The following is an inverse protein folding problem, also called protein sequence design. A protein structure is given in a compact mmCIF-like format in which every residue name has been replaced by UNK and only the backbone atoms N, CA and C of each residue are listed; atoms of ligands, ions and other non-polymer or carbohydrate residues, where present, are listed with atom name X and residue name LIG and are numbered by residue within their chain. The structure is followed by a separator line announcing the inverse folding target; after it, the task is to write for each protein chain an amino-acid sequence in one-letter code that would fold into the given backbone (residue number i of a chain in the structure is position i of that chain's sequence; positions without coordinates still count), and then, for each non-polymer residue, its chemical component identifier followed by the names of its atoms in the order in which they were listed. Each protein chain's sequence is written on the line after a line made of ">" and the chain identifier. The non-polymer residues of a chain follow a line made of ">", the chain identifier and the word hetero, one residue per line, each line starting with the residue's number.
data_IF_860737015547
#
_entry.id   IF_860737015547
#
_cell.length_a   1.000
_cell.length_b   1.000
_cell.length_c   1.000
_cell.angle_alpha   90.00
_cell.angle_beta   90.00
_cell.angle_gamma   90.00
#
_symmetry.space_group_name_H-M   'P 1'
#
loop_
_entity.id
_entity.type
_entity.pdbx_description
1 polymer ?
#
# COMPACT_ATOMS: atom_id res chain seq x y z
N UNK A 1 1.58 33.80 13.31
CA UNK A 1 2.24 32.94 14.58
C UNK A 1 0.88 33.02 15.43
N UNK A 2 0.42 32.12 16.06
CA UNK A 2 -0.16 31.45 17.53
C UNK A 2 0.09 30.10 18.20
N UNK A 3 -0.37 30.39 19.37
CA UNK A 3 -0.28 29.46 20.03
C UNK A 3 -0.56 27.46 20.01
N UNK A 4 0.46 26.84 19.63
CA UNK A 4 0.29 25.78 19.29
C UNK A 4 -0.87 24.98 19.82
N UNK A 5 -1.58 25.07 21.12
CA UNK A 5 -2.80 24.72 21.35
C UNK A 5 -3.66 25.37 20.29
N UNK A 6 -3.43 26.67 19.94
CA UNK A 6 -4.56 27.35 19.02
C UNK A 6 -4.87 27.23 17.31
N UNK A 7 -3.42 26.43 17.07
CA UNK A 7 -3.79 26.23 15.59
C UNK A 7 -3.69 25.10 15.71
N UNK A 8 -3.80 23.71 16.89
CA UNK A 8 -3.99 21.99 16.91
C UNK A 8 -5.90 22.65 16.43
N UNK A 9 -6.38 23.46 17.74
CA UNK A 9 -7.54 23.64 17.26
C UNK A 9 -8.26 23.93 16.34
N UNK A 10 -8.08 25.10 15.46
CA UNK A 10 -8.33 25.56 14.30
C UNK A 10 -7.97 24.30 13.37
N UNK A 11 -7.18 23.47 13.43
CA UNK A 11 -7.20 22.46 12.42
C UNK A 11 -8.04 21.00 13.15
N UNK A 12 -7.84 21.32 13.95
CA UNK A 12 -9.24 20.45 14.14
C UNK A 12 -10.89 20.59 13.88
N UNK A 13 -10.72 21.74 14.08
CA UNK A 13 -12.69 22.52 13.65
C UNK A 13 -12.31 22.70 12.11
N UNK A 14 -11.36 22.73 11.43
CA UNK A 14 -11.56 22.60 9.90
C UNK A 14 -11.59 21.04 9.33
N UNK A 15 -10.89 20.55 10.09
CA UNK A 15 -10.67 18.79 9.57
C UNK A 15 -12.68 18.21 9.98
N UNK A 16 -12.77 18.45 11.21
CA UNK A 16 -14.29 18.12 11.56
C UNK A 16 -15.94 18.60 10.40
N UNK A 17 -15.09 19.79 9.33
CA UNK A 17 -16.34 19.06 8.52
C UNK A 17 -16.42 18.87 7.37
N UNK A 18 -15.40 17.91 7.28
CA UNK A 18 -15.23 16.15 6.67
C UNK A 18 -15.01 15.17 7.61
N UNK A 19 -14.59 15.02 8.49
CA UNK A 19 -13.87 13.73 9.28
C UNK A 19 -14.65 13.80 10.71
N UNK A 20 -15.41 12.66 11.16
CA UNK A 20 -15.57 12.53 12.71
C UNK A 20 -14.25 13.11 13.57
N UNK A 21 -14.81 13.59 14.78
CA UNK A 21 -13.97 14.02 16.04
C UNK A 21 -12.20 13.77 15.83
N UNK A 22 -12.78 12.35 16.30
CA UNK A 22 -11.89 11.15 16.63
C UNK A 22 -10.40 11.24 15.38
N UNK A 23 -11.39 11.14 14.14
CA UNK A 23 -10.13 10.92 12.96
C UNK A 23 -9.41 12.75 12.57
N UNK A 24 -10.51 13.89 12.58
CA UNK A 24 -9.85 15.16 12.56
C UNK A 24 -9.24 15.50 13.41
N UNK A 25 -8.82 14.81 14.66
CA UNK A 25 -7.82 15.16 15.75
C UNK A 25 -6.75 14.79 15.59
N UNK A 26 -6.78 13.55 14.88
CA UNK A 26 -5.56 12.66 14.37
C UNK A 26 -4.95 13.23 13.11
N UNK A 27 -5.69 13.64 12.27
CA UNK A 27 -5.49 14.65 10.96
C UNK A 27 -4.84 16.05 11.54
N UNK A 28 -5.30 16.50 12.37
CA UNK A 28 -5.09 18.04 13.21
C UNK A 28 -3.72 17.61 13.60
N UNK A 29 -3.27 16.42 14.37
CA UNK A 29 -1.71 16.25 15.08
C UNK A 29 -1.05 15.73 14.18
N UNK A 30 -1.22 14.79 12.69
CA UNK A 30 0.13 14.71 11.78
C UNK A 30 0.20 16.22 11.35
N UNK A 31 -0.38 16.89 10.96
CA UNK A 31 0.45 18.31 9.99
C UNK A 31 0.58 19.18 11.10
N UNK A 32 0.36 19.27 12.24
CA UNK A 32 0.93 20.29 13.18
C UNK A 32 2.29 19.82 13.55
N UNK A 33 2.51 18.03 13.96
CA UNK A 33 3.73 17.73 14.15
C UNK A 33 4.65 17.71 12.67
N UNK A 34 3.83 17.35 11.82
CA UNK A 34 4.69 17.54 10.10
C UNK A 34 5.28 18.83 9.94
N UNK A 35 4.40 19.71 9.76
CA UNK A 35 4.21 21.17 9.25
C UNK A 35 5.16 21.98 10.10
N UNK A 36 4.63 21.61 11.43
CA UNK A 36 5.30 22.33 12.64
C UNK A 36 6.77 22.34 12.88
N UNK A 37 6.86 20.83 12.42
CA UNK A 37 8.30 20.07 12.83
C UNK A 37 8.45 20.36 14.29
N UNK A 38 7.29 20.14 15.34
CA UNK A 38 7.62 19.77 16.52
C UNK A 38 7.63 18.42 16.69
N UNK A 39 7.67 18.07 18.13
CA UNK A 39 7.16 16.74 18.53
C UNK A 39 5.85 16.72 19.56
N UNK A 40 5.11 15.10 19.47
CA UNK A 40 3.81 15.34 20.20
C UNK A 40 4.45 15.67 21.60
N UNK A 41 5.54 15.61 22.04
CA UNK A 41 5.59 16.32 23.63
C UNK A 41 5.69 17.98 23.45
N UNK A 42 6.57 18.50 22.40
CA UNK A 42 6.48 20.03 22.12
C UNK A 42 4.70 20.07 22.46
N UNK A 43 4.07 19.61 21.45
CA UNK A 43 2.18 20.18 21.83
C UNK A 43 1.68 19.90 23.13
N UNK A 44 2.01 18.84 23.36
CA UNK A 44 1.75 18.52 24.79
C UNK A 44 2.58 19.28 25.94
N UNK A 45 3.13 19.54 25.96
CA UNK A 45 3.69 19.94 27.70
C UNK A 45 4.27 21.65 27.48
N UNK A 46 3.95 22.29 25.76
CA UNK A 46 4.47 23.39 26.09
C UNK A 46 3.60 24.03 24.60
N UNK A 47 1.97 23.72 24.86
CA UNK A 47 0.58 24.37 24.23
C UNK A 47 1.02 25.77 24.04
N UNK A 48 1.44 26.70 24.81
CA UNK A 48 1.23 27.79 24.12
C UNK A 48 2.60 28.93 23.98
N UNK A 49 3.38 27.83 23.80
CA UNK A 49 4.51 28.39 22.88
C UNK A 49 3.80 29.09 21.66
N UNK A 50 4.54 29.90 20.39
CA UNK A 50 4.50 30.37 19.23
C UNK A 50 4.63 29.52 18.30
N UNK A 51 3.88 29.18 17.51
CA UNK A 51 3.94 28.56 16.14
C UNK A 51 3.76 29.16 15.05
N UNK A 52 4.62 28.89 13.74
CA UNK A 52 3.88 29.25 12.27
C UNK A 52 4.49 28.28 11.63
N UNK A 53 2.89 27.61 10.76
CA UNK A 53 3.37 26.94 9.77
C UNK A 53 3.10 27.78 8.61
N UNK A 54 4.21 27.53 7.61
CA UNK A 54 3.76 27.72 6.13
C UNK A 54 2.47 27.73 5.74
N UNK A 55 2.20 28.32 4.83
CA UNK A 55 0.88 28.29 3.75
C UNK A 55 -0.20 27.14 4.48
N UNK A 56 -0.45 27.96 6.28
CA UNK A 56 -1.42 27.55 6.55
C UNK A 56 -3.34 27.34 6.28
N UNK A 57 -3.27 28.76 5.27
CA UNK A 57 -4.46 28.84 4.77
C UNK A 57 -4.98 27.90 3.69
N UNK A 58 -3.88 27.78 2.98
CA UNK A 58 -3.61 26.56 1.88
C UNK A 58 -4.18 25.26 2.27
N UNK A 59 -3.28 24.59 3.63
CA UNK A 59 -3.74 23.42 4.26
C UNK A 59 -5.13 23.25 4.80
N UNK A 60 -5.58 24.29 5.43
CA UNK A 60 -7.28 24.04 5.56
C UNK A 60 -7.93 24.31 4.78
N UNK A 61 -7.76 25.10 3.35
CA UNK A 61 -8.30 24.72 2.24
C UNK A 61 -8.39 23.15 1.05
N UNK A 62 -6.91 23.19 1.28
CA UNK A 62 -7.01 21.20 0.91
C UNK A 62 -7.66 20.32 1.88
N UNK A 63 -7.62 20.55 3.43
CA UNK A 63 -8.08 19.52 3.74
C UNK A 63 -10.50 20.14 3.90
N UNK A 64 -10.55 21.15 3.65
CA UNK A 64 -12.06 21.29 3.14
C UNK A 64 -12.30 20.23 1.77
N UNK A 65 -10.74 20.40 0.89
CA UNK A 65 -11.37 19.82 -0.22
C UNK A 65 -11.60 18.19 -0.23
N UNK A 66 -11.19 17.62 0.87
CA UNK A 66 -11.28 16.71 1.33
C UNK A 66 -9.47 15.82 0.62
N UNK A 67 -8.30 16.83 0.38
CA UNK A 67 -7.35 16.41 -0.22
C UNK A 67 -6.52 14.81 0.99
N UNK A 68 -6.19 13.69 1.28
CA UNK A 68 -6.02 12.75 1.76
C UNK A 68 -4.96 13.90 2.59
N UNK A 69 -4.78 13.79 4.17
CA UNK A 69 -3.71 14.10 5.21
C UNK A 69 -1.81 13.86 4.81
N UNK A 70 -1.76 12.40 4.21
CA UNK A 70 -0.58 11.97 3.94
C UNK A 70 -0.07 12.79 2.50
N UNK A 71 -0.92 13.36 1.90
CA UNK A 71 -1.03 13.49 0.45
C UNK A 71 -0.11 15.37 0.88
N UNK A 72 -0.91 15.86 2.05
CA UNK A 72 -0.76 17.24 2.23
C UNK A 72 0.65 17.34 3.40
N UNK A 73 1.01 16.46 4.43
CA UNK A 73 2.28 16.31 4.83
C UNK A 73 3.00 15.60 3.67
N UNK A 74 3.25 14.59 2.87
CA UNK A 74 3.96 14.14 1.72
C UNK A 74 4.21 12.71 2.59
N UNK A 75 3.74 12.45 3.32
CA UNK A 75 3.96 10.55 4.04
C UNK A 75 3.37 9.99 4.77
N UNK A 76 3.83 8.79 4.84
CA UNK A 76 2.52 8.23 5.24
C UNK A 76 3.12 7.00 6.35
N UNK A 77 2.62 6.88 7.45
CA UNK A 77 3.27 5.81 8.18
C UNK A 77 2.86 3.92 7.41
N UNK A 78 4.35 3.35 7.54
CA UNK A 78 4.18 2.07 6.66
C UNK A 78 5.21 0.70 7.78
N UNK A 79 5.17 -0.17 8.60
CA UNK A 79 5.74 -1.34 9.02
C UNK A 79 7.18 -0.55 9.46
N UNK A 80 6.99 0.16 10.48
CA UNK A 80 8.06 1.19 10.92
C UNK A 80 9.34 1.89 10.11
N UNK A 81 8.33 2.29 8.90
CA UNK A 81 8.65 3.53 8.01
C UNK A 81 7.80 4.78 8.05
N UNK A 82 8.57 5.87 7.33
CA UNK A 82 7.51 6.98 7.07
C UNK A 82 8.05 7.23 5.77
N UNK A 83 6.95 7.05 4.77
CA UNK A 83 7.08 6.67 3.73
C UNK A 83 6.95 8.03 2.56
N UNK A 84 7.48 8.44 2.12
CA UNK A 84 7.42 9.57 0.70
C UNK A 84 6.34 8.94 -0.15
N UNK A 85 4.92 9.68 0.07
CA UNK A 85 4.05 9.67 -0.25
C UNK A 85 3.38 10.94 -1.39
N UNK A 86 2.60 11.11 -2.71
CA UNK A 86 2.42 12.23 -3.17
C UNK A 86 0.81 11.56 -3.92
N UNK A 87 0.57 12.23 -5.13
CA UNK A 87 -0.37 11.41 -5.87
C UNK A 87 0.04 11.19 -6.96
N UNK A 88 -0.18 9.79 -7.39
CA UNK A 88 0.48 9.05 -8.27
C UNK A 88 0.64 7.82 -7.65
N UNK A 89 0.29 7.44 -6.40
CA UNK A 89 0.15 6.42 -5.45
C UNK A 89 -0.99 5.93 -4.28
N UNK A 90 -0.89 5.03 -4.25
CA UNK A 90 -1.68 4.69 -3.23
C UNK A 90 -1.46 4.73 -1.95
N UNK A 91 -1.74 5.39 -0.85
CA UNK A 91 -1.67 5.65 0.31
C UNK A 91 -1.78 4.23 0.95
N UNK A 92 -0.35 3.60 1.30
CA UNK A 92 0.28 2.62 2.12
C UNK A 92 -1.09 2.55 3.41
N UNK A 93 -2.16 0.87 3.37
CA UNK A 93 -2.92 0.86 4.31
C UNK A 93 -2.19 0.01 5.32
N UNK A 94 -2.71 -0.03 6.81
CA UNK A 94 -2.32 -0.92 7.55
C UNK A 94 -3.01 -2.48 7.62
N UNK A 95 -3.75 -2.63 7.02
CA UNK A 95 -3.85 -4.07 6.70
C UNK A 95 -2.96 -4.41 5.98
N UNK A 96 -2.50 -3.92 4.49
CA UNK A 96 -1.16 -4.69 3.83
C UNK A 96 0.03 -4.34 5.00
N UNK A 97 0.36 -4.32 5.77
CA UNK A 97 1.13 -4.44 6.75
C UNK A 97 1.15 -5.81 7.41
N UNK A 98 -0.15 -6.57 7.82
CA UNK A 98 -0.18 -8.03 7.88
C UNK A 98 0.04 -8.75 6.50
N UNK A 99 -0.34 -8.50 5.22
CA UNK A 99 0.49 -9.50 4.26
C UNK A 99 2.00 -9.72 4.66
N UNK A 100 2.73 -8.50 4.40
CA UNK A 100 3.91 -8.28 4.76
C UNK A 100 4.82 -9.19 5.62
N UNK A 101 4.12 -9.06 6.89
CA UNK A 101 4.03 -9.98 8.05
C UNK A 101 3.99 -11.57 7.75
N UNK A 102 2.77 -11.80 6.85
CA UNK A 102 2.83 -12.61 6.52
C UNK A 102 3.95 -13.46 5.70
N UNK A 103 3.86 -12.95 4.77
CA UNK A 103 5.21 -13.37 3.42
C UNK A 103 6.79 -13.52 4.55
N UNK A 104 6.55 -12.46 5.40
CA UNK A 104 8.41 -11.85 6.29
C UNK A 104 8.17 -13.35 6.86
N UNK A 105 7.08 -13.73 7.53
CA UNK A 105 7.35 -15.20 8.46
C UNK A 105 7.38 -16.48 7.65
N UNK A 106 7.08 -16.71 6.47
CA UNK A 106 7.23 -17.56 5.78
C UNK A 106 8.45 -17.63 4.61
N UNK A 107 9.38 -16.15 4.57
CA UNK A 107 10.30 -16.90 3.27
C UNK A 107 11.23 -17.25 4.16
N UNK A 108 12.07 -17.97 3.16
CA UNK A 108 13.31 -18.70 3.55
C UNK A 108 14.83 -17.85 3.76
N UNK A 109 15.44 -18.27 4.48
CA UNK A 109 16.67 -17.30 3.38
C UNK A 109 17.20 -17.48 2.50
N UNK A 110 17.55 -16.16 2.33
CA UNK A 110 17.68 -15.70 0.77
C UNK A 110 17.23 -15.70 -0.55
N UNK A 111 15.41 -16.21 -0.01
CA UNK A 111 14.60 -16.18 -0.87
C UNK A 111 14.57 -14.75 -1.91
N UNK A 112 14.15 -15.17 -2.92
CA UNK A 112 13.58 -14.21 -3.57
C UNK A 112 12.47 -13.90 -4.20
N UNK A 113 12.00 -12.98 -3.86
CA UNK A 113 10.34 -12.33 -3.60
C UNK A 113 10.46 -10.88 -5.02
N UNK A 114 9.08 -10.86 -5.38
CA UNK A 114 8.55 -9.95 -6.40
C UNK A 114 7.34 -9.53 -5.96
N UNK A 115 7.70 -8.08 -5.59
CA UNK A 115 6.25 -7.28 -5.60
C UNK A 115 5.64 -6.58 -6.47
N UNK A 116 4.42 -7.72 -6.94
CA UNK A 116 3.66 -6.55 -8.35
C UNK A 116 2.55 -5.90 -7.99
N UNK A 117 2.54 -4.94 -8.84
CA UNK A 117 1.67 -3.28 -8.03
C UNK A 117 2.32 -2.31 -7.16
N UNK A 118 3.23 -2.16 -7.03
CA UNK A 118 4.44 -1.80 -5.96
C UNK A 118 3.70 -0.37 -5.51
N UNK A 119 3.07 0.50 -6.49
CA UNK A 119 2.65 2.02 -5.62
C UNK A 119 4.16 2.46 -5.47
N UNK A 120 3.95 2.94 -3.61
CA UNK A 120 4.81 3.64 -3.44
C UNK A 120 6.13 2.50 -2.76
N UNK A 121 5.71 1.18 -3.20
CA UNK A 121 7.30 0.58 -2.56
C UNK A 121 7.17 -0.14 -1.39
N UNK A 122 5.68 0.13 -0.56
CA UNK A 122 5.76 -0.32 0.64
C UNK A 122 6.09 -1.47 0.87
N UNK A 123 5.29 -2.30 0.46
CA UNK A 123 5.43 -3.88 0.42
C UNK A 123 7.13 -4.35 -0.14
N UNK A 124 7.46 -4.24 -1.15
CA UNK A 124 8.53 -4.39 -1.03
C UNK A 124 9.90 -4.23 -0.26
N UNK A 125 9.86 -2.84 0.08
CA UNK A 125 11.01 -2.37 1.12
C UNK A 125 11.11 -2.89 1.99
N UNK A 126 9.66 -3.16 2.86
CA UNK A 126 9.02 -3.78 4.05
C UNK A 126 9.78 -4.98 4.05
N UNK A 127 9.69 -5.87 3.26
CA UNK A 127 9.40 -7.54 3.05
C UNK A 127 11.73 -7.31 3.06
N UNK A 128 11.94 -6.56 2.39
CA UNK A 128 13.61 -5.91 2.24
C UNK A 128 13.87 -6.06 3.55
N UNK A 129 13.16 -5.28 4.35
CA UNK A 129 14.02 -4.72 5.63
C UNK A 129 13.88 -5.77 6.40
N UNK A 130 12.48 -6.90 6.52
CA UNK A 130 12.23 -7.77 7.81
C UNK A 130 13.04 -8.97 7.25
N UNK A 131 13.28 -9.47 5.99
CA UNK A 131 13.93 -10.06 5.77
C UNK A 131 15.33 -9.88 4.83
N UNK A 132 16.55 -9.53 5.72
CA UNK A 132 17.75 -9.04 5.36
C UNK A 132 18.77 -9.81 4.19
N UNK A 133 18.22 -11.08 4.37
CA UNK A 133 19.08 -11.91 3.43
C UNK A 133 18.32 -12.53 2.15
N UNK A 134 16.79 -11.78 1.43
CA UNK A 134 16.57 -11.76 0.47
C UNK A 134 16.42 -11.08 -0.47
N UNK A 135 16.78 -11.60 -1.91
CA UNK A 135 16.89 -10.19 -2.78
C UNK A 135 15.10 -10.24 -3.36
N UNK A 136 15.04 -8.65 -3.55
CA UNK A 136 13.67 -8.05 -4.02
C UNK A 136 13.24 -7.53 -5.09
N UNK A 137 12.52 -7.72 -6.17
CA UNK A 137 12.18 -7.28 -6.47
C UNK A 137 10.91 -6.24 -6.75
N UNK A 138 10.14 -5.47 -7.63
CA UNK A 138 8.95 -4.42 -7.52
C UNK A 138 9.31 -4.53 -9.04
N UNK A 139 7.73 -4.19 -9.48
CA UNK A 139 7.00 -4.11 -10.56
C UNK A 139 5.78 -3.22 -10.61
N UNK A 140 5.91 -1.93 -11.06
CA UNK A 140 4.77 -1.26 -11.50
C UNK A 140 4.28 -1.03 -12.94
N UNK A 141 3.31 -0.40 -13.61
CA UNK A 141 3.09 0.64 -14.89
C UNK A 141 3.09 1.51 -14.64
N UNK A 142 2.89 2.04 -13.76
CA UNK A 142 3.12 3.84 -13.60
C UNK A 142 4.24 3.99 -12.99
N UNK A 143 5.45 5.16 -13.95
CA UNK A 143 6.55 5.17 -14.17
C UNK A 143 6.67 6.30 -12.83
N UNK A 144 5.50 6.92 -12.44
CA UNK A 144 5.29 8.02 -11.55
C UNK A 144 5.41 7.20 -9.83
N UNK A 145 4.43 6.16 -9.96
CA UNK A 145 4.58 5.17 -8.76
C UNK A 145 6.36 4.94 -8.59
N UNK A 146 7.23 4.43 -9.69
CA UNK A 146 8.21 3.92 -9.42
C UNK A 146 9.16 4.75 -9.57
N UNK A 147 8.94 6.29 -9.32
CA UNK A 147 9.71 6.78 -9.01
C UNK A 147 9.84 7.60 -7.76
N UNK A 148 8.46 7.27 -7.29
CA UNK A 148 7.97 7.58 -5.37
C UNK A 148 8.80 6.15 -4.84
N UNK A 149 8.26 4.74 -5.53
CA UNK A 149 9.29 3.58 -4.41
C UNK A 149 10.35 3.93 -4.81
N UNK A 150 11.20 4.27 -5.90
CA UNK A 150 12.85 4.34 -5.55
C UNK A 150 13.18 5.43 -4.90
N UNK A 151 12.44 6.79 -4.67
CA UNK A 151 13.39 7.52 -3.57
C UNK A 151 12.73 6.71 -2.28
N UNK A 152 11.33 6.15 -1.81
CA UNK A 152 11.48 5.25 -0.80
C UNK A 152 12.62 4.39 -0.43
N UNK A 153 12.92 3.88 -1.68
CA UNK A 153 14.11 2.56 -1.75
C UNK A 153 15.14 2.98 -1.50
N UNK A 154 15.84 4.18 -2.13
CA UNK A 154 16.67 4.79 -1.40
C UNK A 154 17.18 5.03 0.09
N UNK A 155 15.83 5.39 0.46
CA UNK A 155 16.28 5.79 2.34
C UNK A 155 16.38 4.58 2.78
N UNK A 156 15.51 3.50 2.51
CA UNK A 156 15.20 2.17 3.35
C UNK A 156 15.87 1.18 2.85
N UNK A 157 15.55 0.41 1.54
CA UNK A 157 16.22 -0.53 1.01
C UNK A 157 16.54 -0.56 -0.49
N UNK A 158 17.83 0.25 -0.42
CA UNK A 158 18.85 0.60 -1.38
C UNK A 158 19.16 -0.65 -2.82
N UNK A 159 18.77 -1.59 -2.09
CA UNK A 159 18.81 -2.62 -3.36
C UNK A 159 17.72 -3.58 -3.81
N UNK A 160 16.73 -3.11 -3.34
CA UNK A 160 15.36 -3.45 -4.21
C UNK A 160 15.27 -2.98 -5.65
N UNK A 161 14.63 -3.94 -6.63
CA UNK A 161 15.26 -3.69 -7.70
C UNK A 161 13.85 -3.09 -8.29
N UNK A 162 13.80 -1.90 -8.88
CA UNK A 162 12.25 -1.64 -9.33
C UNK A 162 12.40 -1.55 -10.97
N UNK A 163 11.37 -2.25 -11.52
CA UNK A 163 10.80 -3.05 -13.20
C UNK A 163 9.48 -2.26 -13.58
N UNK A 164 9.76 -1.23 -14.58
CA UNK A 164 8.27 -1.17 -15.53
C UNK A 164 7.90 -2.16 -15.96
N UNK A 165 6.83 -2.41 -15.76
CA UNK A 165 6.18 -3.92 -16.02
C UNK A 165 4.09 -3.59 -16.03
N UNK A 166 4.17 -4.06 -16.74
CA UNK A 166 2.09 -4.28 -16.93
C UNK A 166 1.83 -5.80 -16.27
N UNK A 167 1.27 -5.69 -15.26
CA UNK A 167 0.75 -6.96 -14.47
C UNK A 167 -0.61 -7.41 -15.35
N UNK A 168 -1.26 -6.97 -16.00
CA UNK A 168 -2.22 -7.66 -17.00
C UNK A 168 -1.51 -8.38 -18.40
N UNK A 169 0.03 -8.21 -18.45
CA UNK A 169 0.65 -8.97 -19.61
C UNK A 169 1.62 -9.83 -19.43
N UNK A 170 1.74 -11.07 -19.45
CA UNK A 170 3.29 -11.46 -19.25
C UNK A 170 4.31 -11.17 -18.98
N UNK A 171 4.91 -10.33 -17.94
CA UNK A 171 5.88 -10.33 -17.26
C UNK A 171 7.03 -10.90 -17.17
N UNK A 172 7.02 -12.42 -17.60
CA UNK A 172 7.97 -13.22 -17.17
C UNK A 172 9.23 -13.07 -17.95
N UNK A 173 9.39 -11.79 -19.02
CA UNK A 173 10.09 -12.18 -19.74
C UNK A 173 11.07 -10.83 -19.45
N UNK A 174 10.65 -10.29 -18.32
CA UNK A 174 11.28 -8.89 -17.99
C UNK A 174 12.82 -9.09 -16.87
N UNK A 175 12.05 -10.47 -16.52
CA UNK A 175 13.07 -10.83 -15.02
C UNK A 175 13.78 -11.81 -15.56
N UNK A 176 14.59 -12.36 -17.20
CA UNK A 176 15.43 -12.97 -17.43
C UNK A 176 15.84 -14.11 -17.06
N UNK A 177 14.42 -14.55 -16.46
CA UNK A 177 14.53 -16.57 -16.40
C UNK A 177 14.43 -16.41 -14.66
N UNK A 178 15.07 -15.56 -14.19
CA UNK A 178 15.07 -15.12 -12.34
C UNK A 178 14.00 -15.89 -12.02
N UNK A 179 13.68 -17.19 -10.73
CA UNK A 179 12.70 -17.98 -10.29
C UNK A 179 12.54 -17.08 -8.79
N UNK A 180 11.57 -17.30 -8.21
CA UNK A 180 10.95 -16.44 -7.47
C UNK A 180 10.05 -17.81 -6.31
N UNK A 181 10.61 -17.39 -4.96
CA UNK A 181 10.12 -18.23 -4.01
C UNK A 181 8.96 -17.43 -3.63
N UNK A 182 8.69 -16.64 -3.47
CA UNK A 182 7.35 -15.72 -3.38
C UNK A 182 7.13 -14.55 -4.43
N UNK A 183 5.66 -14.51 -5.10
CA UNK A 183 5.23 -13.68 -5.11
C UNK A 183 4.29 -12.69 -4.57
N UNK A 184 4.49 -11.47 -4.43
CA UNK A 184 3.46 -10.99 -3.66
C UNK A 184 2.39 -9.70 -4.08
N UNK A 185 0.95 -9.21 -4.15
CA UNK A 185 0.77 -8.30 -4.64
C UNK A 185 -0.58 -7.73 -3.91
N UNK A 186 -0.57 -6.54 -3.58
CA UNK A 186 -1.93 -5.77 -3.45
C UNK A 186 -2.35 -5.25 -5.20
N UNK A 187 -2.76 -5.60 -5.70
CA UNK A 187 -3.12 -4.80 -6.73
C UNK A 187 -4.85 -4.31 -6.77
N UNK A 188 -5.24 -3.71 -8.02
CA UNK A 188 -6.29 -3.05 -7.96
C UNK A 188 -7.53 -3.93 -8.07
N UNK A 189 -8.70 -3.60 -7.16
CA UNK A 189 -9.41 -5.00 -7.13
C UNK A 189 -10.76 -4.51 -6.75
N UNK A 190 -11.14 -2.95 -6.83
CA UNK A 190 -12.56 -2.14 -6.22
C UNK A 190 -13.71 -2.12 -7.29
N UNK A 191 -15.03 -2.61 -6.99
CA UNK A 191 -15.62 -2.94 -8.70
C UNK A 191 -15.84 -1.45 -8.71
N UNK A 192 -15.86 -0.87 -10.33
CA UNK A 192 -16.49 0.75 -10.23
C UNK A 192 -17.76 0.58 -9.61
N UNK A 193 -18.50 -0.01 -9.30
CA UNK A 193 -19.65 0.26 -9.17
C UNK A 193 -19.96 0.35 -7.29
N UNK A 194 -18.57 0.41 -7.30
CA UNK A 194 -18.44 0.38 -5.23
C UNK A 194 -17.65 1.70 -5.07
N UNK A 195 -17.17 2.36 -6.13
CA UNK A 195 -16.60 3.66 -6.07
C UNK A 195 -17.77 4.89 -5.39
N UNK A 196 -19.07 5.07 -5.76
CA UNK A 196 -19.41 5.55 -5.37
C UNK A 196 -20.21 5.55 -3.18
N UNK A 197 -19.76 4.54 -2.95
CA UNK A 197 -19.40 4.12 -1.40
C UNK A 197 -18.34 4.88 -0.81
N UNK A 198 -17.51 5.22 -1.40
CA UNK A 198 -16.18 5.98 -0.90
C UNK A 198 -16.39 7.30 -0.73
N UNK A 199 -15.31 7.78 0.07
CA UNK A 199 -14.84 8.48 0.36
C UNK A 199 -14.28 9.88 -0.63
N UNK A 200 -14.60 10.58 -0.48
CA UNK A 200 -14.15 11.83 -1.54
C UNK A 200 -12.33 12.06 -1.10
N UNK A 201 -11.73 11.64 -0.36
CA UNK A 201 -10.53 12.05 0.18
C UNK A 201 -9.42 10.50 -0.87
N UNK A 202 -10.38 9.37 -1.09
CA UNK A 202 -9.71 8.58 -1.85
C UNK A 202 -10.44 9.06 -3.52
N UNK A 203 -11.51 8.78 -3.82
CA UNK A 203 -12.00 8.69 -5.28
C UNK A 203 -11.38 9.79 -5.92
N UNK A 204 -11.00 10.91 -5.09
CA UNK A 204 -10.60 12.40 -6.08
C UNK A 204 -9.39 12.73 -5.98
N UNK A 205 -8.39 11.22 -5.45
CA UNK A 205 -6.96 11.57 -5.12
C UNK A 205 -6.08 10.89 -5.29
N UNK A 206 -6.76 9.57 -5.13
CA UNK A 206 -5.90 8.80 -4.93
C UNK A 206 -6.31 7.79 -6.63
N UNK A 207 -4.92 7.09 -7.09
CA UNK A 207 -4.89 7.37 -8.73
C UNK A 207 -5.80 6.32 -8.59
N UNK A 208 -7.12 6.02 -9.73
CA UNK A 208 -7.99 5.41 -10.22
C UNK A 208 -7.55 3.92 -10.16
N UNK A 209 -6.22 3.74 -11.15
CA UNK A 209 -5.27 2.49 -11.93
C UNK A 209 -4.99 1.97 -10.38
N UNK A 210 -4.71 2.42 -9.77
CA UNK A 210 -4.23 1.69 -8.29
C UNK A 210 -5.69 1.04 -7.32
N UNK A 211 -6.73 1.52 -7.33
CA UNK A 211 -7.97 0.79 -7.07
C UNK A 211 -8.94 0.55 -8.05
N UNK A 212 -9.37 0.28 -9.00
CA UNK A 212 -10.70 0.38 -9.53
C UNK A 212 -10.38 -0.71 -10.36
N UNK A 213 -11.43 -1.86 -10.53
CA UNK A 213 -11.63 -2.77 -11.65
C UNK A 213 -12.78 -2.67 -12.28
N UNK A 214 -13.06 -2.99 -13.68
CA UNK A 214 -14.44 -3.08 -14.26
C UNK A 214 -15.13 -4.30 -13.35
N UNK A 215 -16.65 -3.93 -13.48
CA UNK A 215 -17.42 -4.64 -12.77
C UNK A 215 -17.69 -5.99 -13.17
N UNK A 216 -17.43 -6.07 -14.65
CA UNK A 216 -17.41 -7.05 -15.09
C UNK A 216 -16.13 -8.61 -15.15
N UNK A 217 -15.12 -8.05 -14.82
CA UNK A 217 -14.04 -8.63 -14.14
C UNK A 217 -13.25 -8.39 -12.98
N UNK A 218 -13.97 -8.33 -12.07
CA UNK A 218 -13.01 -8.03 -10.65
C UNK A 218 -12.02 -8.93 -10.09
N UNK A 219 -11.51 -10.05 -10.71
CA UNK A 219 -10.28 -11.05 -10.95
C UNK A 219 -9.35 -10.70 -12.16
N UNK A 220 -9.53 -9.77 -12.81
CA UNK A 220 -8.60 -9.59 -13.73
C UNK A 220 -7.09 -9.74 -13.59
N UNK A 221 -6.72 -8.84 -12.66
CA UNK A 221 -5.54 -8.94 -12.18
C UNK A 221 -5.07 -9.41 -11.45
N UNK A 222 -5.55 -10.36 -10.58
CA UNK A 222 -5.27 -11.45 -9.87
C UNK A 222 -4.90 -12.85 -10.42
N UNK A 223 -6.17 -13.07 -11.51
CA UNK A 223 -5.29 -14.06 -13.20
C UNK A 223 -4.57 -13.81 -13.41
N UNK A 224 -3.98 -12.30 -14.25
CA UNK A 224 -3.40 -12.15 -14.67
C UNK A 224 -1.75 -12.66 -14.27
N UNK A 225 -2.13 -12.22 -13.20
CA UNK A 225 -0.40 -12.49 -11.86
C UNK A 225 -0.51 -14.09 -11.93
N UNK A 226 -1.98 -14.50 -11.34
CA UNK A 226 -1.49 -16.37 -10.88
C UNK A 226 -0.93 -17.18 -12.50
N UNK A 227 -1.42 -16.39 -13.87
CA UNK A 227 -0.80 -16.91 -14.37
C UNK A 227 0.33 -16.82 -14.73
N UNK A 228 0.95 -15.68 -14.96
CA UNK A 228 2.45 -15.28 -15.16
C UNK A 228 3.38 -15.56 -13.87
N UNK A 229 2.46 -16.39 -12.81
CA UNK A 229 3.51 -16.49 -11.24
C UNK A 229 3.70 -17.81 -11.40
N UNK A 230 2.63 -18.18 -12.04
CA UNK A 230 2.99 -19.43 -12.29
C UNK A 230 4.40 -20.48 -12.82
N UNK A 231 4.69 -19.61 -14.39
CA UNK A 231 6.47 -19.23 -14.54
C UNK A 231 7.24 -19.05 -14.05
N UNK A 232 7.45 -18.51 -12.91
CA UNK A 232 8.45 -17.53 -12.32
C UNK A 232 8.27 -17.99 -11.00
N UNK A 233 7.78 -19.00 -10.25
CA UNK A 233 7.54 -19.58 -8.94
C UNK A 233 8.72 -20.69 -8.99
N UNK A 234 9.14 -20.89 -8.68
CA UNK A 234 10.14 -21.74 -7.74
C UNK A 234 8.91 -23.26 -7.02
N UNK A 235 9.35 -24.31 -7.21
CA UNK A 235 9.43 -25.36 -6.90
C UNK A 235 8.61 -25.08 -5.36
N UNK A 236 7.37 -25.20 -5.07
CA UNK A 236 6.99 -24.72 -3.55
C UNK A 236 6.62 -23.20 -3.23
N UNK A 237 6.97 -22.45 -4.61
CA UNK A 237 7.05 -21.36 -4.18
C UNK A 237 5.49 -20.30 -3.96
N UNK A 238 5.55 -19.41 -3.49
CA UNK A 238 4.13 -18.83 -3.16
C UNK A 238 3.58 -17.81 -3.79
N UNK A 239 2.21 -17.67 -4.06
CA UNK A 239 1.45 -16.44 -4.52
C UNK A 239 0.76 -15.68 -3.04
N UNK A 240 1.08 -14.68 -3.20
CA UNK A 240 0.32 -14.02 -1.92
C UNK A 240 -0.83 -12.34 -2.49
N UNK A 241 -1.66 -12.23 -2.07
CA UNK A 241 -2.56 -11.45 -1.92
C UNK A 241 -3.22 -10.69 -1.05
N UNK A 242 -3.92 -9.61 -1.60
CA UNK A 242 -3.99 -8.42 -0.63
C UNK A 242 -5.47 -8.91 -1.77
N UNK A 243 -6.64 -8.64 -0.44
CA UNK A 243 -8.01 -9.04 -1.48
C UNK A 243 -9.15 -8.47 -1.27
N UNK A 244 -10.10 -8.47 -2.31
CA UNK A 244 -11.50 -7.40 -1.78
C UNK A 244 -11.99 -8.81 -0.90
N UNK A 245 -12.84 -8.60 -0.28
CA UNK A 245 -13.52 -9.28 1.54
C UNK A 245 -14.88 -10.15 0.60
N UNK A 246 -15.72 -9.16 -0.52
CA UNK A 246 -16.59 -10.12 -0.93
C UNK A 246 -16.44 -11.00 -2.22
N UNK A 247 -14.96 -10.82 -2.48
CA UNK A 247 -14.26 -12.30 -3.60
C UNK A 247 -13.96 -13.30 -3.30
N UNK A 248 -13.93 -13.64 -1.69
CA UNK A 248 -13.46 -14.96 -1.55
C UNK A 248 -13.54 -16.18 -2.07
N UNK A 249 -14.84 -16.47 -2.30
CA UNK A 249 -14.80 -17.69 -2.61
C UNK A 249 -14.55 -17.99 -4.33
N UNK A 250 -14.72 -16.74 -5.18
CA UNK A 250 -14.24 -16.49 -6.12
C UNK A 250 -12.96 -16.31 -6.72
N UNK A 251 -11.68 -15.80 -5.45
CA UNK A 251 -10.88 -15.97 -5.74
C UNK A 251 -10.17 -17.77 -5.18
N UNK A 252 -10.58 -18.31 -4.71
CA UNK A 252 -10.17 -19.85 -4.30
C UNK A 252 -10.45 -20.46 -5.51
N UNK A 253 -11.27 -20.71 -6.01
CA UNK A 253 -11.35 -21.22 -7.46
C UNK A 253 -11.36 -20.70 -8.78
N UNK A 254 -10.55 -19.92 -8.40
CA UNK A 254 -9.73 -18.95 -9.60
C UNK A 254 -8.58 -19.46 -9.30
N UNK A 255 -7.82 -19.67 -8.17
CA UNK A 255 -6.61 -19.63 -7.95
C UNK A 255 -6.40 -21.37 -8.23
N UNK A 256 -7.67 -22.25 -7.89
CA UNK A 256 -7.41 -23.44 -7.82
C UNK A 256 -7.85 -23.60 -9.41
N UNK A 257 -8.91 -22.88 -10.35
CA UNK A 257 -8.70 -22.95 -11.48
C UNK A 257 -6.95 -23.10 -12.58
N UNK A 258 -6.59 -22.27 -11.79
CA UNK A 258 -5.06 -21.73 -12.45
C UNK A 258 -4.16 -22.70 -11.75
N UNK A 259 -4.71 -23.80 -11.14
CA UNK A 259 -3.47 -25.16 -10.92
C UNK A 259 -2.66 -24.81 -9.50
N UNK A 260 -3.16 -23.89 -9.08
CA UNK A 260 -2.16 -23.73 -7.43
C UNK A 260 -3.26 -24.18 -6.95
N UNK A 261 -2.48 -24.79 -4.97
CA UNK A 261 -3.31 -25.57 -4.28
C UNK A 261 -2.55 -25.37 -2.42
N UNK A 262 -3.51 -25.32 -1.65
CA UNK A 262 -3.03 -24.90 -0.54
C UNK A 262 -3.40 -23.77 -0.52
N UNK A 263 -4.46 -23.53 -0.74
CA UNK A 263 -4.96 -21.97 -0.75
C UNK A 263 -5.56 -21.96 0.88
N UNK A 264 -4.96 -20.53 1.02
CA UNK A 264 -5.44 -20.16 2.51
C UNK A 264 -5.66 -18.72 2.52
N UNK A 265 -6.62 -18.48 3.66
CA UNK A 265 -7.35 -17.25 3.94
C UNK A 265 -7.12 -16.96 5.01
N UNK A 266 -6.64 -15.61 5.06
CA UNK A 266 -6.03 -15.00 6.27
C UNK A 266 -7.02 -13.99 6.57
N UNK A 267 -7.85 -13.44 7.75
CA UNK A 267 -8.51 -12.34 7.78
C UNK A 267 -7.55 -11.07 8.65
N UNK A 268 -8.01 -9.80 8.38
CA UNK A 268 -7.31 -9.41 9.00
C UNK A 268 -7.79 -8.52 10.98
N UNK A 269 -7.12 -7.56 11.18
CA UNK A 269 -7.33 -7.19 12.24
C UNK A 269 -8.63 -7.34 12.98
N UNK A 270 -9.43 -7.02 11.92
CA UNK A 270 -11.03 -6.32 11.96
C UNK A 270 -11.29 -7.56 11.85
N UNK A 271 -11.22 -8.72 11.61
CA UNK A 271 -11.75 -9.98 11.36
C UNK A 271 -12.48 -10.25 9.90
N UNK A 272 -11.93 -9.61 9.30
CA UNK A 272 -12.34 -9.36 7.55
C UNK A 272 -11.55 -10.15 7.02
N UNK A 273 -11.98 -11.33 5.79
CA UNK A 273 -11.28 -11.75 4.81
C UNK A 273 -10.18 -11.12 4.17
N UNK A 274 -9.36 -10.96 3.89
CA UNK A 274 -7.86 -9.66 3.79
C UNK A 274 -6.79 -10.05 2.56
N UNK A 275 -6.68 -10.93 3.44
CA UNK A 275 -5.11 -11.64 2.52
C UNK A 275 -5.31 -13.09 2.26
N UNK A 276 -4.84 -14.04 1.08
CA UNK A 276 -5.35 -15.08 0.84
C UNK A 276 -3.14 -15.69 0.41
N UNK A 277 -3.10 -16.87 0.03
CA UNK A 277 -1.99 -17.64 -0.19
C UNK A 277 -2.43 -18.81 -0.73
N UNK A 278 -1.70 -18.97 -1.70
CA UNK A 278 -1.76 -19.93 -2.51
C UNK A 278 -0.13 -20.83 -3.21
N UNK A 279 -0.09 -22.26 -3.00
CA UNK A 279 1.14 -22.64 -3.86
C UNK A 279 1.28 -23.19 -4.73
N UNK A 280 1.92 -23.02 -5.71
CA UNK A 280 1.86 -23.31 -7.13
C UNK A 280 2.09 -24.76 -7.27
N UNK A 281 1.58 -25.90 -7.59
CA UNK A 281 1.74 -27.36 -7.76
C UNK A 281 2.97 -27.45 -8.40
N UNK A 282 3.55 -28.34 -8.03
CA UNK A 282 5.02 -29.62 -9.29
C UNK A 282 4.37 -30.22 -9.94
N UNK A 283 2.98 -30.57 -9.70
CA UNK A 283 2.60 -31.99 -10.57
C UNK A 283 1.85 -30.67 -11.61
N UNK A 284 1.89 -30.07 -11.88
CA UNK A 284 1.33 -28.65 -13.47
C UNK A 284 2.26 -28.36 -14.23
N UNK A 285 3.56 -28.51 -14.45
CA UNK A 285 4.21 -28.02 -15.36
C UNK A 285 4.78 -28.73 -17.13
#
# INVERSE_FOLDING_TARGET
>A
MAARRDIFLQLVDVASECYPDVEARQIAEMIILAKGRISRNDLLIEPNVELEIPEFETICDELRSWRPVQYIVGKADFADMELTVREGVLIPRPETEELVDWVAREAKEGARILDVCTGSGCIAIALRRMVPSSEVWAMDISPEALAIARENGAEYAPDVRFVEGDALVDFSAQFKGVMFDAIVSNPPYIPESDRALMRPNVTEYEPDIALFVEDSDPLIFYRAIAQTGRKMLNDDGHLYFEIYESLVEEMVAMLEHEGYTEVTVKEDFRGKPRMICARVSSIAR
#
